data_IF_558015320124
#
_entry.id   IF_558015320124
#
_cell.length_a   1.000
_cell.length_b   1.000
_cell.length_c   1.000
_cell.angle_alpha   90.00
_cell.angle_beta   90.00
_cell.angle_gamma   90.00
#
_symmetry.space_group_name_H-M   'P 1'
#
loop_
_entity.id
_entity.type
_entity.pdbx_description
1 polymer ?
#
# COMPACT_ATOMS: atom_id res chain seq x y z
N UNK A 1 15.45 -21.77 9.23
CA UNK A 1 14.96 -22.29 7.48
C UNK A 1 15.38 -21.54 6.55
N UNK A 2 15.92 -19.65 6.60
CA UNK A 2 16.32 -19.12 5.11
C UNK A 2 17.32 -19.75 5.07
N UNK A 3 18.29 -19.98 5.57
CA UNK A 3 19.80 -20.36 4.98
C UNK A 3 19.59 -21.79 4.57
N UNK A 4 18.68 -23.08 5.26
CA UNK A 4 18.58 -24.15 4.19
C UNK A 4 17.94 -23.18 2.96
N UNK A 5 17.05 -23.05 2.80
CA UNK A 5 16.36 -22.54 1.72
C UNK A 5 17.76 -21.87 0.54
N UNK A 6 18.75 -21.10 0.80
CA UNK A 6 19.29 -20.40 0.19
C UNK A 6 20.47 -21.43 -0.40
N UNK A 7 21.39 -22.34 0.67
CA UNK A 7 22.34 -23.62 0.63
C UNK A 7 21.28 -24.50 -0.28
N UNK A 8 20.05 -24.71 -0.72
CA UNK A 8 19.42 -25.73 -1.57
C UNK A 8 19.58 -24.62 -3.04
N UNK A 9 19.06 -22.99 -2.77
CA UNK A 9 18.91 -22.74 -4.33
C UNK A 9 19.89 -22.70 -5.05
N UNK A 10 21.42 -22.37 -3.97
CA UNK A 10 22.89 -22.30 -4.64
C UNK A 10 23.20 -23.51 -5.06
N UNK A 11 22.48 -24.87 -4.70
CA UNK A 11 22.36 -26.36 -5.12
C UNK A 11 21.59 -26.55 -6.28
N UNK A 12 20.74 -25.99 -6.66
CA UNK A 12 19.71 -26.11 -7.54
C UNK A 12 18.89 -27.28 -7.27
N UNK A 13 18.72 -27.43 -5.97
CA UNK A 13 17.79 -28.48 -5.56
C UNK A 13 15.91 -27.81 -5.30
N UNK A 14 15.25 -29.25 -5.62
CA UNK A 14 13.59 -28.58 -5.40
C UNK A 14 13.41 -27.62 -4.16
N UNK A 15 13.35 -26.73 -4.60
CA UNK A 15 12.40 -25.56 -3.09
C UNK A 15 11.14 -25.61 -3.03
N UNK A 16 10.67 -26.08 -2.07
CA UNK A 16 9.22 -26.35 -1.71
C UNK A 16 8.60 -25.15 -1.60
N UNK A 17 7.28 -24.95 -1.96
CA UNK A 17 6.46 -23.82 -1.82
C UNK A 17 6.18 -23.04 -0.36
N UNK A 18 6.69 -23.59 0.64
CA UNK A 18 6.76 -23.33 1.99
C UNK A 18 7.82 -22.23 1.90
N UNK A 19 8.90 -22.93 1.26
CA UNK A 19 10.51 -22.44 1.43
C UNK A 19 10.18 -21.00 0.90
N UNK A 20 9.76 -21.13 -0.42
CA UNK A 20 9.81 -19.39 -1.58
C UNK A 20 8.48 -18.67 -0.60
N UNK A 21 7.55 -19.24 0.03
CA UNK A 21 6.55 -18.02 0.73
C UNK A 21 7.37 -17.63 1.65
N UNK A 22 7.89 -18.45 2.55
CA UNK A 22 8.87 -17.71 3.65
C UNK A 22 9.79 -17.06 3.05
N UNK A 23 10.80 -17.56 2.27
CA UNK A 23 11.79 -16.31 1.93
C UNK A 23 11.13 -15.11 1.06
N UNK A 24 10.14 -15.14 0.72
CA UNK A 24 9.44 -13.99 0.05
C UNK A 24 9.17 -12.69 1.67
N UNK A 25 8.51 -13.03 2.33
CA UNK A 25 7.65 -12.78 3.80
C UNK A 25 9.21 -12.23 4.23
N UNK A 26 10.06 -12.95 4.46
CA UNK A 26 11.29 -13.07 5.24
C UNK A 26 12.04 -11.45 4.36
N UNK A 27 12.08 -11.54 3.41
CA UNK A 27 12.79 -10.26 2.42
C UNK A 27 11.62 -9.52 2.78
N UNK A 28 10.45 -9.15 2.47
CA UNK A 28 9.56 -8.19 2.71
C UNK A 28 9.55 -7.77 4.37
N UNK A 29 9.74 -8.54 5.34
CA UNK A 29 9.98 -8.44 6.32
C UNK A 29 11.59 -7.64 6.77
N UNK A 30 12.28 -8.01 6.23
CA UNK A 30 13.58 -7.23 6.35
C UNK A 30 13.71 -5.84 5.59
N UNK A 31 12.89 -5.91 4.59
CA UNK A 31 12.70 -4.66 3.68
C UNK A 31 11.55 -3.35 4.82
N UNK A 32 10.97 -3.86 4.84
CA UNK A 32 9.93 -2.99 5.99
C UNK A 32 10.68 -2.90 7.53
N UNK A 33 11.71 -3.58 8.24
CA UNK A 33 12.25 -3.39 9.39
C UNK A 33 13.32 -2.52 8.85
N UNK A 34 13.75 -2.37 7.82
CA UNK A 34 15.35 -1.14 6.98
C UNK A 34 14.58 -0.09 7.76
N UNK A 35 12.74 0.03 6.77
CA UNK A 35 11.92 1.16 6.49
C UNK A 35 11.91 2.23 7.75
N UNK A 36 11.79 0.97 8.99
CA UNK A 36 11.14 1.08 10.57
C UNK A 36 12.90 1.22 11.47
N UNK A 37 13.69 0.95 11.02
CA UNK A 37 14.70 1.32 11.98
C UNK A 37 14.94 2.21 12.27
N UNK A 38 14.46 3.43 11.74
CA UNK A 38 14.10 5.08 12.71
C UNK A 38 12.81 5.19 13.76
N UNK A 39 12.03 4.40 13.54
CA UNK A 39 10.66 4.48 14.22
C UNK A 39 11.15 3.66 15.69
N UNK A 40 11.09 4.53 16.57
CA UNK A 40 11.56 4.08 18.53
C UNK A 40 10.32 2.58 18.56
N UNK A 41 10.38 1.64 18.81
CA UNK A 41 9.81 0.48 19.67
C UNK A 41 9.12 0.94 21.09
N UNK A 42 8.16 1.00 21.05
CA UNK A 42 7.69 0.91 22.55
C UNK A 42 7.38 2.70 22.90
N UNK A 43 6.44 3.22 22.66
CA UNK A 43 6.48 4.37 23.10
C UNK A 43 5.70 4.85 24.34
N UNK A 44 6.40 4.75 25.68
CA UNK A 44 5.89 5.02 26.82
C UNK A 44 4.93 6.21 27.24
N UNK A 45 5.15 6.72 26.67
CA UNK A 45 4.69 8.49 26.85
C UNK A 45 4.54 9.14 25.65
N UNK A 46 3.56 9.76 25.28
CA UNK A 46 3.46 10.79 24.49
C UNK A 46 4.18 12.18 24.36
N UNK A 47 4.68 12.83 23.20
CA UNK A 47 5.84 14.06 23.36
C UNK A 47 4.92 14.49 22.43
N UNK A 48 4.76 16.17 23.61
CA UNK A 48 4.00 17.21 22.87
C UNK A 48 4.30 17.97 21.95
N UNK A 49 4.19 18.19 20.62
CA UNK A 49 5.22 19.30 19.65
C UNK A 49 4.53 20.51 19.74
N UNK A 50 4.96 21.38 19.89
CA UNK A 50 4.68 22.74 19.68
C UNK A 50 4.20 23.21 18.29
N UNK A 51 3.50 24.39 17.96
CA UNK A 51 3.55 24.86 16.49
C UNK A 51 4.73 25.55 16.13
N UNK A 52 4.75 24.66 14.84
CA UNK A 52 6.08 25.19 14.03
C UNK A 52 5.38 26.43 12.88
N UNK A 53 6.56 27.49 12.73
CA UNK A 53 6.14 28.77 12.30
C UNK A 53 6.35 28.03 10.41
N UNK A 54 4.88 28.93 10.02
CA UNK A 54 4.50 28.19 9.09
C UNK A 54 5.66 28.58 7.37
N UNK A 55 5.50 27.80 6.86
CA UNK A 55 7.05 28.16 5.56
C UNK A 55 5.93 28.71 4.26
N UNK A 56 6.94 29.96 4.04
CA UNK A 56 5.88 30.54 2.70
C UNK A 56 5.96 29.59 1.78
N UNK A 57 4.80 29.77 0.85
CA UNK A 57 4.57 28.87 -0.04
C UNK A 57 5.18 29.84 -1.30
N UNK A 58 6.35 29.32 -1.89
CA UNK A 58 6.41 29.79 -3.25
C UNK A 58 6.25 28.67 -4.27
N UNK A 59 4.83 29.51 -5.12
CA UNK A 59 4.15 28.69 -6.29
C UNK A 59 5.20 28.00 -7.22
N UNK A 60 4.99 26.57 -8.12
CA UNK A 60 5.95 26.50 -9.12
C UNK A 60 5.66 26.06 -10.15
N UNK A 61 5.41 26.28 -11.15
CA UNK A 61 4.94 26.31 -12.82
C UNK A 61 5.38 24.85 -13.45
N UNK A 62 5.12 23.78 -14.07
CA UNK A 62 5.55 22.91 -14.64
C UNK A 62 4.87 21.91 -14.84
N UNK A 63 3.83 21.86 -16.56
CA UNK A 63 2.68 21.09 -16.63
C UNK A 63 2.98 19.69 -17.71
N UNK A 64 4.37 19.88 -18.10
CA UNK A 64 4.71 18.79 -18.97
C UNK A 64 5.59 17.57 -17.97
N UNK A 65 6.55 17.55 -17.29
CA UNK A 65 7.13 16.52 -16.41
C UNK A 65 6.45 16.09 -15.29
N UNK A 66 4.93 16.99 -15.03
CA UNK A 66 4.29 16.42 -13.75
C UNK A 66 3.66 14.83 -13.55
N UNK A 67 3.85 14.51 -14.74
CA UNK A 67 3.04 12.66 -15.17
C UNK A 67 4.30 11.77 -14.36
N UNK A 68 5.30 12.12 -14.46
CA UNK A 68 6.64 11.37 -14.08
C UNK A 68 6.30 11.40 -12.79
N UNK A 69 6.79 12.59 -12.55
CA UNK A 69 6.82 13.82 -10.78
C UNK A 69 6.20 13.05 -10.12
N UNK A 70 4.56 12.98 -10.20
CA UNK A 70 3.76 12.76 -9.47
C UNK A 70 3.28 11.32 -9.22
N UNK A 71 4.39 10.51 -9.99
CA UNK A 71 4.42 9.27 -9.44
C UNK A 71 5.11 9.38 -8.61
N UNK A 72 6.10 9.07 -9.13
CA UNK A 72 7.45 9.38 -8.30
C UNK A 72 7.19 10.19 -6.28
N UNK A 73 6.71 11.01 -6.42
CA UNK A 73 6.15 11.96 -5.11
C UNK A 73 5.08 10.78 -4.94
N UNK A 74 4.21 9.98 -5.93
CA UNK A 74 3.14 9.55 -4.50
C UNK A 74 4.12 7.84 -3.96
N UNK A 75 5.17 7.49 -5.15
CA UNK A 75 6.02 6.24 -4.78
C UNK A 75 6.88 6.85 -3.04
N UNK A 76 7.14 8.39 -3.33
CA UNK A 76 8.25 8.75 -2.37
C UNK A 76 7.29 9.08 -1.14
N UNK A 77 5.97 9.38 -1.02
CA UNK A 77 5.21 9.44 -0.17
C UNK A 77 4.50 8.13 0.47
N UNK A 78 4.33 7.15 -0.59
CA UNK A 78 4.27 5.77 0.25
C UNK A 78 5.28 5.25 1.50
N UNK A 79 6.61 5.28 0.66
CA UNK A 79 7.62 4.66 1.06
C UNK A 79 8.02 5.69 2.62
N UNK A 80 7.57 7.15 2.78
CA UNK A 80 8.01 7.62 3.45
C UNK A 80 6.32 7.05 4.72
N UNK A 81 5.74 7.01 4.49
CA UNK A 81 4.29 6.77 5.08
C UNK A 81 4.85 5.46 5.39
N UNK A 82 5.25 4.12 4.49
CA UNK A 82 5.90 2.96 5.14
C UNK A 82 6.87 3.07 5.97
N UNK A 83 7.83 4.18 6.24
CA UNK A 83 9.06 4.44 6.91
C UNK A 83 8.88 5.21 8.17
N UNK A 84 7.47 5.44 8.14
CA UNK A 84 6.22 5.82 9.29
C UNK A 84 6.91 7.50 9.66
N UNK A 85 7.26 8.06 8.44
CA UNK A 85 8.24 9.34 8.48
C UNK A 85 6.35 10.20 8.06
N UNK A 86 5.93 10.98 9.33
CA UNK A 86 4.88 11.42 9.14
C UNK A 86 4.79 12.86 8.87
N UNK A 87 5.72 13.53 8.37
CA UNK A 87 5.87 15.14 8.27
C UNK A 87 4.92 15.82 7.53
N UNK A 88 3.49 14.95 6.99
CA UNK A 88 2.86 15.19 6.45
C UNK A 88 1.37 16.43 7.03
N UNK A 89 1.70 17.67 6.81
CA UNK A 89 0.68 18.30 8.04
C UNK A 89 -0.05 18.25 9.03
N UNK A 90 0.65 18.71 10.07
CA UNK A 90 0.72 18.48 11.51
C UNK A 90 -0.37 19.91 11.54
N UNK A 91 -1.82 19.82 11.82
CA UNK A 91 -3.04 20.84 12.38
C UNK A 91 -2.06 20.98 14.04
N UNK A 92 -1.35 21.89 14.16
CA UNK A 92 -0.71 21.76 15.46
C UNK A 92 -2.26 22.27 16.55
N UNK A 93 -3.42 22.84 16.29
CA UNK A 93 -4.83 22.64 17.01
C UNK A 93 -5.43 21.69 17.73
N UNK A 94 -4.81 20.37 17.64
CA UNK A 94 -5.01 18.88 18.04
C UNK A 94 -4.48 18.17 19.26
N UNK A 95 -4.95 18.18 20.36
CA UNK A 95 -3.98 18.02 21.31
C UNK A 95 -4.39 16.15 21.87
N UNK A 96 -4.96 15.56 20.67
CA UNK A 96 -5.19 13.94 21.09
C UNK A 96 -4.69 13.82 19.58
N UNK A 97 -3.92 12.51 19.03
CA UNK A 97 -3.94 12.28 17.93
C UNK A 97 -4.09 10.58 18.11
N UNK A 98 -5.38 9.89 17.39
CA UNK A 98 -5.25 8.03 17.34
C UNK A 98 -4.20 7.42 17.26
N UNK A 99 -3.93 6.45 17.72
CA UNK A 99 -2.71 5.17 17.62
C UNK A 99 -2.59 5.68 15.63
N UNK A 100 -4.12 5.02 15.00
CA UNK A 100 -3.59 5.29 13.80
C UNK A 100 -4.00 6.59 13.21
N UNK A 101 -3.57 7.20 13.62
CA UNK A 101 -2.86 8.71 13.08
C UNK A 101 -2.75 8.67 11.42
N UNK A 102 -3.84 8.76 10.41
CA UNK A 102 -3.37 9.22 8.81
C UNK A 102 -3.06 10.49 9.06
N UNK A 103 -2.02 11.41 8.94
CA UNK A 103 -2.23 12.62 8.35
C UNK A 103 -3.53 12.64 7.03
N UNK A 104 -3.64 14.41 7.60
CA UNK A 104 -5.23 14.40 7.08
C UNK A 104 -4.55 14.23 5.34
N UNK A 105 -4.51 13.38 4.55
CA UNK A 105 -4.93 13.18 3.05
C UNK A 105 -6.01 13.82 2.89
N UNK A 106 -6.59 14.58 3.50
CA UNK A 106 -7.48 15.68 3.03
C UNK A 106 -7.16 17.04 2.57
N UNK A 107 -5.48 17.09 2.75
CA UNK A 107 -5.11 18.70 2.19
C UNK A 107 -4.59 17.98 0.57
N UNK A 108 -4.23 16.64 0.38
CA UNK A 108 -4.10 16.33 -1.18
C UNK A 108 -4.93 17.01 -1.91
N UNK A 109 -5.12 17.16 -3.00
CA UNK A 109 -5.62 17.70 -4.18
C UNK A 109 -6.60 16.11 -4.57
N UNK A 110 -7.68 16.26 -5.21
CA UNK A 110 -8.08 14.60 -5.28
C UNK A 110 -7.37 13.80 -6.62
N UNK A 111 -6.08 14.67 -7.51
CA UNK A 111 -5.47 14.00 -8.24
C UNK A 111 -4.43 13.42 -7.98
N UNK A 112 -3.87 13.83 -6.46
CA UNK A 112 -3.04 13.17 -5.94
C UNK A 112 -3.75 11.91 -5.18
N UNK A 113 -4.68 12.08 -4.36
CA UNK A 113 -5.26 10.57 -3.88
C UNK A 113 -5.53 10.04 -5.03
N UNK A 114 -5.90 10.22 -6.61
CA UNK A 114 -5.81 9.02 -7.65
C UNK A 114 -4.89 8.31 -7.68
N UNK A 115 -3.48 9.52 -7.72
CA UNK A 115 -2.09 8.71 -8.19
C UNK A 115 -1.24 7.95 -7.09
N UNK A 116 -1.73 8.36 -5.47
CA UNK A 116 -1.05 7.81 -4.71
C UNK A 116 -1.98 6.40 -4.51
N UNK A 117 -3.60 6.20 -4.72
CA UNK A 117 -4.17 5.19 -4.88
C UNK A 117 -3.64 4.14 -6.29
N UNK A 118 -3.87 4.40 -6.96
CA UNK A 118 -3.21 4.08 -8.04
C UNK A 118 -1.50 3.15 -7.86
N UNK A 119 -0.87 3.73 -7.64
CA UNK A 119 0.72 3.69 -6.95
C UNK A 119 0.54 2.80 -5.99
N UNK A 120 0.14 3.05 -4.86
CA UNK A 120 -0.42 1.37 -3.88
C UNK A 120 -1.23 0.22 -4.64
N UNK A 121 -1.77 0.61 -5.49
CA UNK A 121 -2.50 -0.71 -6.25
C UNK A 121 -1.13 -1.13 -7.04
N UNK A 122 -0.44 -0.84 -7.89
CA UNK A 122 0.56 -1.43 -8.29
C UNK A 122 1.19 -1.97 -7.93
N UNK A 123 2.00 -1.19 -6.65
CA UNK A 123 3.12 -1.92 -6.30
C UNK A 123 2.27 -2.88 -5.68
N UNK A 124 0.58 -3.60 -5.14
CA UNK A 124 0.31 -4.40 -4.70
C UNK A 124 0.14 -5.72 -6.05
N UNK A 125 0.18 -5.10 -6.98
CA UNK A 125 -0.32 -6.02 -8.36
C UNK A 125 1.32 -6.61 -8.35
N UNK A 126 2.15 -6.16 -8.04
CA UNK A 126 3.47 -6.06 -8.44
C UNK A 126 4.02 -7.29 -7.47
N UNK A 127 3.60 -6.76 -6.00
CA UNK A 127 4.01 -8.15 -5.26
C UNK A 127 3.15 -9.55 -5.40
N UNK A 128 1.81 -9.73 -5.79
CA UNK A 128 1.13 -10.55 -5.97
C UNK A 128 1.49 -11.02 -7.38
N UNK A 129 1.86 -10.26 -8.12
CA UNK A 129 2.35 -11.06 -9.33
C UNK A 129 4.05 -12.13 -9.19
N UNK A 130 4.59 -11.71 -8.37
CA UNK A 130 5.87 -12.07 -7.97
C UNK A 130 5.63 -13.97 -7.85
N UNK A 131 4.26 -13.87 -7.51
CA UNK A 131 3.66 -15.31 -6.90
C UNK A 131 3.75 -16.10 -7.82
N UNK A 132 3.09 -15.59 -8.73
CA UNK A 132 2.85 -16.32 -10.69
C UNK A 132 3.75 -16.55 -11.04
N UNK A 133 5.20 -16.54 -10.75
CA UNK A 133 6.93 -16.69 -11.48
C UNK A 133 6.73 -18.18 -11.22
N UNK A 134 6.29 -18.89 -10.10
CA UNK A 134 6.36 -20.29 -9.59
C UNK A 134 4.90 -20.66 -10.56
N UNK A 135 4.45 -20.27 -11.14
CA UNK A 135 3.61 -20.97 -12.18
C UNK A 135 3.12 -22.51 -12.81
N UNK A 136 4.96 -22.54 -13.23
CA UNK A 136 4.73 -23.71 -13.62
C UNK A 136 6.00 -24.68 -12.70
N UNK A 137 5.66 -24.63 -11.20
CA UNK A 137 6.49 -25.38 -10.56
C UNK A 137 5.57 -26.51 -9.96
N UNK A 138 6.78 -27.51 -9.40
CA UNK A 138 5.60 -28.95 -9.24
C UNK A 138 5.56 -29.28 -7.87
N UNK A 139 4.29 -29.55 -7.90
CA UNK A 139 3.20 -29.77 -6.43
C UNK A 139 3.64 -31.32 -6.51
N UNK A 140 3.21 -31.19 -4.93
CA UNK A 140 3.10 -33.10 -4.33
C UNK A 140 1.54 -33.42 -4.74
N UNK A 141 0.74 -32.63 -4.73
CA UNK A 141 -0.72 -33.10 -4.86
C UNK A 141 -1.42 -31.69 -6.44
N UNK A 142 -2.32 -32.26 -7.06
CA UNK A 142 -3.12 -31.71 -7.35
C UNK A 142 -3.95 -30.30 -6.91
N UNK A 143 -4.16 -30.73 -5.93
CA UNK A 143 -5.00 -29.83 -5.01
C UNK A 143 -4.54 -28.52 -4.62
N UNK A 144 -3.15 -28.85 -4.10
CA UNK A 144 -2.15 -27.79 -3.51
C UNK A 144 -1.73 -27.04 -5.24
N UNK A 145 -1.53 -27.69 -6.22
CA UNK A 145 -1.30 -26.33 -7.14
C UNK A 145 -2.24 -25.54 -7.73
N UNK A 146 -3.85 -25.96 -7.74
CA UNK A 146 -4.55 -25.28 -7.77
C UNK A 146 -4.99 -24.42 -6.68
N UNK A 147 -4.56 -23.89 -5.64
CA UNK A 147 -4.57 -23.92 -4.10
C UNK A 147 -4.08 -22.53 -4.49
N UNK A 148 -2.77 -22.80 -4.80
CA UNK A 148 -1.62 -21.88 -5.18
C UNK A 148 -2.13 -21.14 -6.30
N UNK A 149 -2.15 -21.64 -7.07
CA UNK A 149 -2.78 -20.89 -8.58
C UNK A 149 -3.42 -19.66 -7.80
N UNK A 150 -4.78 -20.34 -7.67
CA UNK A 150 -6.07 -19.61 -7.13
C UNK A 150 -5.69 -18.34 -5.96
N UNK A 151 -4.61 -18.78 -5.39
CA UNK A 151 -4.22 -17.67 -4.39
C UNK A 151 -3.22 -16.84 -4.91
N UNK A 152 -2.73 -17.28 -5.64
CA UNK A 152 -1.59 -16.20 -6.53
C UNK A 152 -2.34 -15.17 -7.85
N UNK A 153 -3.23 -15.71 -8.24
CA UNK A 153 -4.42 -14.71 -8.81
C UNK A 153 -4.91 -14.01 -7.84
N UNK A 154 -5.57 -14.58 -6.83
CA UNK A 154 -6.53 -13.79 -5.96
C UNK A 154 -5.53 -12.35 -5.32
N UNK A 155 -4.27 -12.41 -4.65
CA UNK A 155 -3.45 -11.82 -4.68
C UNK A 155 -3.08 -10.69 -5.55
N UNK A 156 -2.43 -11.12 -7.05
CA UNK A 156 -2.39 -10.27 -7.95
C UNK A 156 -3.36 -9.26 -8.25
N UNK A 157 -4.79 -10.11 -8.30
CA UNK A 157 -6.00 -9.35 -9.12
C UNK A 157 -6.51 -8.52 -7.90
N UNK A 158 -6.87 -8.55 -6.73
CA UNK A 158 -7.65 -7.95 -5.87
C UNK A 158 -7.25 -6.55 -5.28
N UNK A 159 -5.87 -6.42 -5.78
CA UNK A 159 -4.89 -4.71 -5.68
C UNK A 159 -5.63 -4.14 -7.43
N UNK A 160 -5.61 -4.36 -7.82
CA UNK A 160 -5.75 -4.36 -9.31
C UNK A 160 -7.05 -3.74 -9.31
N UNK A 161 -8.37 -4.68 -8.93
CA UNK A 161 -9.95 -4.30 -8.79
C UNK A 161 -10.08 -3.24 -8.00
N UNK A 162 -9.91 -2.85 -6.77
CA UNK A 162 -9.58 -2.45 -5.98
C UNK A 162 -9.15 -0.71 -6.52
N UNK A 163 -7.73 -0.53 -7.01
CA UNK A 163 -7.59 0.33 -7.73
C UNK A 163 -8.62 0.63 -8.47
N UNK A 164 -9.06 0.37 -9.88
CA UNK A 164 -9.64 0.55 -10.93
C UNK A 164 -10.84 1.01 -10.36
N UNK A 165 -11.60 0.17 -9.38
CA UNK A 165 -13.18 0.84 -9.03
C UNK A 165 -12.63 1.86 -8.49
N UNK A 166 -11.82 2.39 -7.42
CA UNK A 166 -11.99 3.36 -6.94
C UNK A 166 -11.45 5.03 -7.81
N UNK A 167 -10.53 4.30 -9.35
CA UNK A 167 -10.31 5.58 -10.10
C UNK A 167 -11.63 5.66 -10.62
N UNK A 168 -12.39 4.70 -11.03
CA UNK A 168 -13.56 4.55 -12.16
C UNK A 168 -14.48 5.14 -11.59
N UNK A 169 -14.42 5.66 -9.79
CA UNK A 169 -15.69 5.68 -8.79
C UNK A 169 -15.18 7.56 -8.86
N UNK A 170 -13.89 7.66 -8.98
CA UNK A 170 -13.33 8.68 -8.39
C UNK A 170 -13.80 9.45 -10.08
N UNK A 171 -13.50 9.63 -11.05
CA UNK A 171 -14.14 9.79 -12.17
C UNK A 171 -15.39 10.41 -12.58
N UNK A 172 -16.25 9.32 -12.12
CA UNK A 172 -17.72 8.96 -12.15
C UNK A 172 -18.39 10.36 -11.30
N UNK A 173 -17.40 10.41 -10.10
CA UNK A 173 -18.13 11.51 -9.46
C UNK A 173 -17.30 13.11 -10.46
N UNK A 174 -16.32 13.05 -10.65
CA UNK A 174 -15.39 14.51 -11.46
C UNK A 174 -16.51 14.81 -12.51
N UNK A 175 -16.86 13.74 -13.40
CA UNK A 175 -17.91 13.91 -14.84
C UNK A 175 -19.29 14.29 -14.43
N UNK A 176 -19.89 14.45 -12.76
CA UNK A 176 -20.96 15.61 -12.39
C UNK A 176 -22.10 14.45 -12.33
N UNK A 177 -22.08 12.99 -11.73
CA UNK A 177 -23.02 11.80 -11.39
C UNK A 177 -23.15 12.33 -9.92
N UNK A 178 -23.80 13.39 -9.62
CA UNK A 178 -24.23 14.17 -8.44
C UNK A 178 -25.57 13.86 -7.57
N UNK A 179 -26.36 13.09 -8.31
CA UNK A 179 -27.95 13.19 -7.61
C UNK A 179 -28.20 11.73 -7.12
N UNK A 180 -27.39 10.77 -7.42
CA UNK A 180 -27.81 9.64 -6.77
C UNK A 180 -26.97 8.69 -6.33
N UNK A 181 -25.50 8.32 -6.58
CA UNK A 181 -24.40 7.46 -6.31
C UNK A 181 -24.70 7.32 -4.51
N UNK A 182 -24.38 8.67 -3.94
CA UNK A 182 -23.73 8.83 -2.43
C UNK A 182 -24.60 8.31 -2.05
N UNK A 183 -26.32 7.65 -1.72
CA UNK A 183 -26.93 7.19 -0.70
C UNK A 183 -26.29 5.39 -1.13
N UNK A 184 -26.45 5.27 -1.93
CA UNK A 184 -25.99 3.49 -2.25
C UNK A 184 -24.67 3.27 -1.87
N UNK A 185 -23.62 4.23 -1.87
CA UNK A 185 -22.38 4.01 -1.35
C UNK A 185 -21.75 4.25 0.28
N UNK A 186 -22.81 4.93 0.25
CA UNK A 186 -22.69 5.04 2.04
C UNK A 186 -23.37 3.60 2.85
N UNK A 187 -24.48 3.01 1.65
CA UNK A 187 -24.78 1.33 2.16
C UNK A 187 -23.81 0.50 2.18
N UNK A 188 -23.09 0.34 0.74
CA UNK A 188 -21.81 -0.51 0.51
C UNK A 188 -20.96 -0.22 1.25
N UNK A 189 -20.10 0.60 1.20
CA UNK A 189 -19.76 0.83 2.07
C UNK A 189 -18.95 0.53 3.31
N UNK A 190 -20.60 1.16 3.99
CA UNK A 190 -20.75 0.37 5.67
C UNK A 190 -21.20 -0.86 5.36
N UNK A 191 -21.24 -1.87 4.77
CA UNK A 191 -21.70 -3.30 4.66
C UNK A 191 -19.94 -4.10 4.28
N UNK A 192 -19.30 -3.64 3.42
CA UNK A 192 -18.23 -4.23 4.03
C UNK A 192 -17.24 -3.92 4.66
N UNK A 193 -17.22 -2.88 5.60
CA UNK A 193 -16.93 -2.27 6.42
C UNK A 193 -17.32 -2.99 7.95
N UNK A 194 -18.40 -3.79 7.88
CA UNK A 194 -19.20 -4.15 9.25
C UNK A 194 -19.34 -5.59 8.87
N UNK A 195 -19.32 -6.11 7.39
CA UNK A 195 -19.36 -7.37 7.19
C UNK A 195 -17.90 -8.29 7.56
N UNK A 196 -16.91 -7.79 7.83
CA UNK A 196 -15.77 -7.76 8.06
C UNK A 196 -15.43 -8.64 9.87
N UNK A 197 -16.35 -7.82 10.53
CA UNK A 197 -15.89 -7.76 11.81
C UNK A 197 -16.99 -8.88 12.97
#
# INVERSE_FOLDING_TARGET
>A
MVHECLARLAQRLPVTEIEIATLAFAVINIFIWLLWWSKPLDVERPILIGPEPEPEVAEENGSEEAGSQSFYAALVTLLHAAAGNHNLGFDASSTSVPSFYSPKCRALADRDRIILTATASAVGVVFGGIHCVTWSAIFPSAVEMWMWRASALFIAAWPAFVGCWFVLFALALSMGYRRHPLQLFRYVGLYMFYAGA
#
